data_IF_998859355018
#
_entry.id   IF_998859355018
#
_cell.length_a   1.000
_cell.length_b   1.000
_cell.length_c   1.000
_cell.angle_alpha   90.00
_cell.angle_beta   90.00
_cell.angle_gamma   90.00
#
_symmetry.space_group_name_H-M   'P 1'
#
loop_
_entity.id
_entity.type
_entity.pdbx_description
1 polymer ?
#
# COMPACT_ATOMS: atom_id res chain seq x y z
N UNK A 1 16.75 14.70 32.59
CA UNK A 1 16.81 14.81 31.67
C UNK A 1 16.76 13.60 30.89
N UNK A 2 15.48 12.65 30.71
CA UNK A 2 15.81 11.37 30.00
C UNK A 2 15.82 11.84 28.76
N UNK A 3 17.14 11.22 28.27
CA UNK A 3 17.37 11.05 27.15
C UNK A 3 15.73 9.92 26.28
N UNK A 4 15.22 10.39 25.73
CA UNK A 4 14.26 9.86 25.07
C UNK A 4 14.86 8.86 24.01
N UNK A 5 15.08 7.30 23.62
CA UNK A 5 15.86 6.41 22.57
C UNK A 5 15.45 7.17 21.30
N UNK A 6 16.65 7.32 20.38
CA UNK A 6 16.32 7.92 19.13
C UNK A 6 15.65 6.64 18.60
N UNK A 7 14.36 7.44 17.64
CA UNK A 7 13.37 6.75 17.08
C UNK A 7 14.09 6.68 15.62
N UNK A 8 14.66 4.87 15.24
CA UNK A 8 15.65 5.09 13.77
C UNK A 8 14.04 4.28 12.86
N UNK A 9 14.20 4.76 12.30
CA UNK A 9 13.05 4.19 10.77
C UNK A 9 14.35 3.22 9.93
N UNK A 10 15.39 3.38 10.35
CA UNK A 10 16.15 2.43 9.12
C UNK A 10 16.00 0.92 8.83
N UNK A 11 15.49 0.64 10.18
CA UNK A 11 15.13 -0.76 9.96
C UNK A 11 13.62 -1.09 8.34
N UNK A 12 12.52 0.11 8.61
CA UNK A 12 11.38 -0.17 7.55
C UNK A 12 12.27 0.24 6.00
N UNK A 13 13.53 0.93 6.12
CA UNK A 13 14.04 1.15 4.53
C UNK A 13 14.63 -0.77 4.09
N UNK A 14 15.67 -1.28 5.31
CA UNK A 14 15.98 -2.56 4.73
C UNK A 14 15.05 -3.06 4.48
N UNK A 15 13.81 -3.67 5.30
CA UNK A 15 12.67 -4.48 4.33
C UNK A 15 11.87 -3.87 3.58
N UNK A 16 11.93 -3.01 3.57
CA UNK A 16 11.31 -2.07 1.95
C UNK A 16 11.81 -2.31 0.69
N UNK A 17 13.30 -2.62 1.00
CA UNK A 17 14.47 -3.09 -0.22
C UNK A 17 14.19 -4.54 -0.38
N UNK A 18 14.25 -5.70 1.04
CA UNK A 18 13.66 -6.43 0.56
C UNK A 18 12.43 -6.97 -0.44
N UNK A 19 11.53 -6.05 0.47
CA UNK A 19 10.42 -6.29 -0.50
C UNK A 19 10.28 -6.18 -1.73
N UNK A 20 10.90 -4.86 -2.23
CA UNK A 20 11.49 -4.14 -3.88
C UNK A 20 12.09 -5.19 -4.44
N UNK A 21 13.04 -6.32 -3.62
CA UNK A 21 13.89 -7.17 -4.30
C UNK A 21 12.75 -8.56 -4.98
N UNK A 22 12.06 -8.58 -4.06
CA UNK A 22 11.00 -9.60 -4.04
C UNK A 22 10.05 -9.28 -5.32
N UNK A 23 9.66 -8.06 -5.45
CA UNK A 23 8.70 -7.65 -6.21
C UNK A 23 9.03 -7.36 -7.56
N UNK A 24 10.60 -6.99 -7.63
CA UNK A 24 11.63 -6.49 -9.02
C UNK A 24 11.75 -8.44 -9.45
N UNK A 25 11.81 -9.18 -8.53
CA UNK A 25 11.84 -10.67 -8.94
C UNK A 25 10.06 -11.02 -9.61
N UNK A 26 9.26 -11.02 -9.27
CA UNK A 26 7.50 -11.19 -9.68
C UNK A 26 8.00 -10.57 -10.91
N UNK A 27 8.49 -9.04 -11.33
CA UNK A 27 8.54 -8.67 -12.06
C UNK A 27 9.18 -9.23 -13.53
N UNK A 28 10.03 -9.40 -13.52
CA UNK A 28 10.96 -10.59 -14.04
C UNK A 28 10.31 -11.87 -13.97
N UNK A 29 9.82 -12.71 -13.40
CA UNK A 29 9.05 -13.52 -13.69
C UNK A 29 7.99 -13.64 -14.44
N UNK A 30 7.33 -12.51 -14.31
CA UNK A 30 6.24 -11.90 -15.47
C UNK A 30 6.45 -11.79 -16.85
N UNK A 31 7.60 -11.20 -17.16
CA UNK A 31 8.66 -10.76 -18.81
C UNK A 31 8.95 -12.23 -19.12
N UNK A 32 9.61 -13.88 -18.43
CA UNK A 32 9.96 -14.89 -18.23
C UNK A 32 8.74 -15.28 -18.67
N UNK A 33 7.51 -15.03 -18.16
CA UNK A 33 6.47 -16.04 -18.03
C UNK A 33 6.00 -15.79 -19.66
N UNK A 34 5.97 -14.19 -19.92
CA UNK A 34 5.22 -13.86 -21.34
C UNK A 34 6.48 -14.66 -22.48
N UNK A 35 7.64 -14.98 -22.69
CA UNK A 35 8.30 -14.65 -23.33
C UNK A 35 8.34 -16.96 -23.29
N UNK A 36 8.61 -17.24 -22.33
CA UNK A 36 9.02 -19.03 -22.51
C UNK A 36 7.65 -19.90 -21.45
N UNK A 37 6.35 -18.66 -21.74
CA UNK A 37 5.28 -19.68 -21.11
C UNK A 37 5.45 -19.58 -19.16
N UNK A 38 4.25 -19.69 -18.80
CA UNK A 38 4.34 -19.89 -17.01
C UNK A 38 4.52 -21.52 -16.12
N UNK A 39 5.50 -21.41 -15.50
CA UNK A 39 5.56 -22.57 -15.12
C UNK A 39 4.83 -22.69 -13.88
N UNK A 40 4.23 -23.92 -13.73
CA UNK A 40 3.35 -24.70 -12.62
C UNK A 40 2.07 -24.15 -13.02
N UNK A 41 1.39 -23.59 -13.62
CA UNK A 41 -0.01 -23.36 -13.83
C UNK A 41 -0.14 -21.95 -12.80
N UNK A 42 1.25 -20.85 -13.40
CA UNK A 42 0.69 -19.92 -12.20
C UNK A 42 -0.09 -18.72 -13.70
N UNK A 43 -0.73 -17.54 -13.37
CA UNK A 43 -1.24 -16.75 -14.33
C UNK A 43 -0.46 -15.59 -14.15
N UNK A 44 -0.46 -14.84 -15.46
CA UNK A 44 -0.11 -13.25 -15.78
C UNK A 44 -0.93 -12.83 -14.42
N UNK A 45 -2.11 -12.58 -14.77
CA UNK A 45 -2.97 -11.93 -13.85
C UNK A 45 -2.81 -11.76 -12.55
N UNK A 46 -2.47 -13.48 -11.52
CA UNK A 46 -2.19 -12.95 -10.58
C UNK A 46 -0.63 -12.62 -10.13
N UNK A 47 0.11 -13.01 -10.97
CA UNK A 47 1.21 -12.54 -11.19
C UNK A 47 1.66 -10.49 -10.98
N UNK A 48 1.21 -10.51 -11.95
CA UNK A 48 0.73 -8.95 -11.97
C UNK A 48 0.08 -8.28 -10.88
N UNK A 49 -1.00 -8.48 -10.07
CA UNK A 49 -1.62 -8.45 -8.79
C UNK A 49 -0.72 -8.78 -7.51
N UNK A 50 -0.11 -9.50 -7.54
CA UNK A 50 0.92 -9.79 -6.64
C UNK A 50 2.07 -8.68 -7.02
N UNK A 51 2.83 -8.83 -7.86
CA UNK A 51 4.04 -7.64 -7.96
C UNK A 51 3.62 -6.02 -7.39
N UNK A 52 2.45 -5.62 -8.16
CA UNK A 52 1.82 -4.33 -7.74
C UNK A 52 1.58 -4.43 -6.20
N UNK A 53 0.83 -5.28 -5.32
CA UNK A 53 0.58 -4.74 -4.26
C UNK A 53 2.00 -4.91 -3.47
N UNK A 54 3.08 -5.49 -3.66
CA UNK A 54 4.13 -5.40 -3.27
C UNK A 54 4.99 -3.94 -3.25
N UNK A 55 4.81 -4.08 -4.23
CA UNK A 55 5.19 -2.16 -5.18
C UNK A 55 4.58 -1.07 -4.31
N UNK A 56 3.52 -1.14 -4.54
CA UNK A 56 2.87 -0.02 -3.88
C UNK A 56 2.76 -0.12 -2.23
N UNK A 57 2.63 -1.48 -1.79
CA UNK A 57 2.05 -1.38 -0.09
C UNK A 57 3.22 -1.56 0.81
N UNK A 58 4.19 -2.29 0.35
CA UNK A 58 5.25 -2.90 1.16
C UNK A 58 6.19 -2.31 0.71
N UNK A 59 6.83 -1.61 -0.26
CA UNK A 59 7.62 -1.08 -0.64
C UNK A 59 8.02 0.41 -0.50
N UNK A 60 6.95 1.18 -1.46
CA UNK A 60 6.92 2.40 -1.31
C UNK A 60 6.42 3.20 -0.51
N UNK A 61 5.12 2.72 0.25
CA UNK A 61 4.15 3.17 1.18
C UNK A 61 4.93 3.28 2.74
N UNK A 62 5.30 2.10 2.85
CA UNK A 62 6.41 2.00 4.38
C UNK A 62 7.46 3.07 4.48
N UNK A 63 8.53 3.43 2.89
CA UNK A 63 9.58 4.33 3.32
C UNK A 63 8.42 5.95 2.88
N UNK A 64 7.72 6.02 2.64
CA UNK A 64 6.93 7.19 2.81
C UNK A 64 6.46 7.50 3.94
N UNK A 65 5.93 6.63 4.67
CA UNK A 65 5.50 6.94 5.74
C UNK A 65 6.72 7.28 6.73
N UNK A 66 7.85 6.85 6.66
CA UNK A 66 8.89 6.65 7.36
C UNK A 66 9.36 8.19 7.51
N UNK A 67 9.34 8.41 5.61
CA UNK A 67 9.86 10.04 5.56
C UNK A 67 9.39 11.17 6.18
N UNK A 68 7.92 10.85 6.14
CA UNK A 68 6.90 11.82 6.75
C UNK A 68 7.61 11.91 8.13
N UNK A 69 7.79 10.56 8.91
CA UNK A 69 7.78 10.71 9.92
C UNK A 69 9.32 11.36 10.95
N UNK A 70 10.53 11.04 9.91
CA UNK A 70 11.92 11.60 10.13
C UNK A 70 11.84 13.22 9.94
N UNK A 71 10.95 13.52 8.80
CA UNK A 71 11.50 14.94 8.20
C UNK A 71 10.22 15.72 9.00
N UNK A 72 8.86 15.41 9.99
CA UNK A 72 8.12 16.05 10.35
C UNK A 72 9.09 17.11 11.58
N UNK A 73 9.53 16.67 12.17
CA UNK A 73 10.22 17.26 13.50
C UNK A 73 10.96 18.64 12.70
N UNK A 74 11.51 18.18 11.60
CA UNK A 74 12.24 19.75 10.83
C UNK A 74 11.55 20.24 9.97
N UNK A 75 9.91 20.24 10.08
CA UNK A 75 8.61 20.92 10.00
C UNK A 75 7.83 21.83 10.48
N UNK A 76 8.02 21.21 11.37
CA UNK A 76 7.10 21.59 13.19
C UNK A 76 7.59 21.68 13.93
N UNK A 77 8.46 21.75 14.60
CA UNK A 77 9.63 22.09 15.61
C UNK A 77 8.77 20.94 16.75
N UNK A 78 8.21 19.83 16.85
CA UNK A 78 7.88 18.92 17.06
C UNK A 78 9.00 17.46 17.15
N UNK A 79 9.06 17.12 18.30
CA UNK A 79 9.78 15.51 18.87
C UNK A 79 9.46 14.66 17.71
N UNK A 80 10.33 13.96 17.32
CA UNK A 80 9.95 12.49 16.61
C UNK A 80 9.17 11.27 17.30
N UNK A 81 8.06 11.15 16.32
CA UNK A 81 7.04 10.30 17.41
C UNK A 81 7.14 9.12 16.83
N UNK A 82 6.88 7.91 17.93
CA UNK A 82 7.02 6.67 17.94
C UNK A 82 5.41 5.87 16.97
N UNK A 83 4.53 6.88 17.14
CA UNK A 83 3.43 6.39 16.39
C UNK A 83 3.46 5.87 15.23
N UNK A 84 4.76 6.69 14.23
CA UNK A 84 4.40 6.03 12.86
C UNK A 84 4.97 4.72 13.17
N UNK A 85 5.56 3.86 14.06
CA UNK A 85 5.86 3.04 13.68
C UNK A 85 4.82 1.58 13.39
N UNK A 86 4.11 1.96 14.07
CA UNK A 86 2.52 0.87 13.50
C UNK A 86 2.20 1.02 12.22
N UNK A 87 1.70 2.28 11.79
CA UNK A 87 1.68 2.43 10.60
C UNK A 87 2.65 1.51 8.96
N UNK A 88 3.86 1.95 9.57
CA UNK A 88 4.70 1.35 8.87
C UNK A 88 5.16 -0.14 8.95
N UNK A 89 4.94 -0.73 10.14
CA UNK A 89 5.25 -2.03 10.57
C UNK A 89 3.77 -2.84 9.74
N UNK A 90 2.19 -2.28 9.61
CA UNK A 90 1.25 -2.41 9.47
C UNK A 90 1.68 -2.81 8.01
N UNK A 91 1.93 -1.40 7.08
CA UNK A 91 2.03 -1.66 5.54
C UNK A 91 2.92 -2.86 4.78
N UNK A 92 4.19 -3.04 5.55
CA UNK A 92 4.95 -4.24 5.30
C UNK A 92 4.50 -5.47 5.74
N UNK A 93 4.01 -5.67 6.98
CA UNK A 93 3.57 -7.08 7.20
C UNK A 93 1.73 -7.35 6.38
N UNK A 94 1.03 -6.46 6.04
CA UNK A 94 -0.14 -6.82 5.36
C UNK A 94 -0.10 -7.14 4.21
N UNK A 95 0.39 -5.99 3.89
CA UNK A 95 0.75 -6.08 2.18
C UNK A 95 2.03 -7.33 1.69
N UNK A 96 3.02 -7.81 2.53
CA UNK A 96 3.76 -9.19 2.52
C UNK A 96 2.51 -10.31 2.27
N UNK A 97 1.83 -10.01 3.23
CA UNK A 97 0.73 -11.26 4.14
C UNK A 97 -0.02 -11.41 2.47
N UNK A 98 -0.52 -10.52 2.17
CA UNK A 98 -1.54 -10.50 0.78
C UNK A 98 -0.52 -10.87 -0.14
N UNK A 99 0.38 -10.92 -0.71
CA UNK A 99 1.16 -10.87 -1.74
C UNK A 99 1.16 -12.60 -2.01
N UNK A 100 1.70 -13.23 -1.52
CA UNK A 100 1.33 -14.93 -1.13
C UNK A 100 -0.05 -15.48 -1.93
N UNK A 101 -1.54 -15.29 -1.36
CA UNK A 101 -2.52 -15.39 -1.97
C UNK A 101 -2.80 -14.55 -3.07
N UNK A 102 -2.40 -13.49 -3.62
CA UNK A 102 -2.24 -12.71 -4.92
C UNK A 102 -1.61 -13.41 -5.89
N UNK A 103 -0.28 -13.98 -5.42
CA UNK A 103 1.07 -14.83 -6.46
C UNK A 103 -0.06 -16.02 -6.98
N UNK A 104 -0.37 -17.15 -5.72
CA UNK A 104 -1.31 -18.21 -6.11
C UNK A 104 -2.62 -17.95 -7.00
N UNK A 105 -3.30 -17.53 -6.86
CA UNK A 105 -5.35 -17.52 -6.41
C UNK A 105 -5.49 -15.77 -7.55
N UNK A 106 -4.80 -14.80 -7.10
CA UNK A 106 -5.35 -13.78 -7.57
C UNK A 106 -6.65 -13.06 -6.86
N UNK A 107 -7.61 -12.97 -7.77
CA UNK A 107 -8.69 -12.38 -6.95
C UNK A 107 -10.03 -13.65 -6.68
N UNK A 108 -9.55 -15.06 -7.50
CA UNK A 108 -10.13 -15.98 -7.11
C UNK A 108 -10.74 -16.46 -5.91
N UNK A 109 -11.74 -17.02 -5.47
CA UNK A 109 -11.79 -17.79 -4.34
C UNK A 109 -10.94 -19.01 -4.07
N UNK A 110 -10.04 -19.31 -2.70
CA UNK A 110 -9.57 -20.51 -2.85
C UNK A 110 -10.49 -21.64 -3.01
N UNK A 111 -10.16 -22.57 -3.97
CA UNK A 111 -11.35 -23.84 -4.00
C UNK A 111 -11.68 -24.40 -2.74
N UNK A 112 -10.70 -24.58 -1.84
CA UNK A 112 -10.34 -25.37 -0.67
C UNK A 112 -11.17 -24.21 0.44
N UNK A 113 -11.23 -23.58 0.84
CA UNK A 113 -11.10 -22.56 1.96
C UNK A 113 -13.01 -22.14 2.40
N UNK A 114 -14.00 -22.63 1.54
CA UNK A 114 -15.23 -22.06 2.27
C UNK A 114 -15.39 -20.80 2.84
N UNK A 115 -14.47 -19.93 2.14
CA UNK A 115 -14.52 -18.42 2.92
C UNK A 115 -14.99 -17.45 1.82
N UNK A 116 -16.42 -16.67 2.46
CA UNK A 116 -17.33 -15.70 1.53
C UNK A 116 -16.52 -14.88 0.49
N UNK A 117 -15.07 -14.62 0.84
CA UNK A 117 -14.24 -13.70 0.18
C UNK A 117 -12.82 -14.28 0.31
N UNK A 118 -12.26 -14.09 -1.03
CA UNK A 118 -10.76 -14.34 -1.38
C UNK A 118 -10.02 -14.01 -0.33
N UNK A 119 -8.98 -14.26 -0.01
CA UNK A 119 -7.94 -14.08 1.21
C UNK A 119 -6.89 -12.94 0.63
N UNK A 120 -6.53 -13.30 -0.49
CA UNK A 120 -6.33 -11.57 -1.24
C UNK A 120 -6.64 -9.97 -1.24
N UNK A 121 -8.33 -10.01 -1.39
CA UNK A 121 -9.40 -9.33 -1.18
C UNK A 121 -9.33 -8.52 0.33
N UNK A 122 -9.09 -9.72 1.26
CA UNK A 122 -9.09 -9.62 2.59
C UNK A 122 -7.77 -8.85 3.47
N UNK A 123 -6.87 -9.27 2.47
CA UNK A 123 -5.06 -9.01 3.15
C UNK A 123 -5.16 -7.57 2.45
N UNK A 124 -5.52 -7.23 1.01
CA UNK A 124 -6.09 -5.76 0.52
C UNK A 124 -6.25 -4.83 1.20
N UNK A 125 -7.99 -5.29 1.98
CA UNK A 125 -8.61 -4.46 2.84
C UNK A 125 -8.27 -4.32 4.03
N UNK A 126 -7.10 -5.11 4.70
CA UNK A 126 -6.92 -4.97 5.88
C UNK A 126 -5.53 -4.01 5.50
N UNK A 127 -4.79 -3.76 4.95
CA UNK A 127 -3.72 -2.87 3.99
C UNK A 127 -4.62 -1.63 4.14
N UNK A 128 -5.82 -1.16 3.55
CA UNK A 128 -6.55 0.06 3.69
C UNK A 128 -6.80 0.63 5.02
N UNK A 129 -7.34 -0.10 5.67
CA UNK A 129 -7.13 -0.21 7.30
C UNK A 129 -5.76 0.58 7.75
N UNK A 130 -4.69 0.25 7.84
CA UNK A 130 -3.88 0.55 8.20
C UNK A 130 -3.10 2.10 7.45
N UNK A 131 -3.44 2.19 5.84
CA UNK A 131 -3.50 3.49 5.61
C UNK A 131 -4.60 4.66 6.45
N UNK A 132 -5.74 4.04 6.66
CA UNK A 132 -6.77 5.43 7.40
C UNK A 132 -5.77 5.42 8.92
N UNK A 133 -5.11 4.23 9.35
CA UNK A 133 -4.73 4.59 11.04
C UNK A 133 -3.26 5.32 10.70
N UNK A 134 -2.59 5.61 9.44
CA UNK A 134 -1.52 6.14 9.24
C UNK A 134 -2.20 7.41 9.10
N UNK A 135 -3.21 8.18 8.51
CA UNK A 135 -3.38 9.18 8.00
C UNK A 135 -4.26 9.59 9.66
N UNK A 136 -5.10 8.85 10.24
CA UNK A 136 -5.35 9.56 11.70
C UNK A 136 -4.27 9.71 12.76
N UNK A 137 -2.67 8.96 12.75
CA UNK A 137 -1.94 9.45 13.19
C UNK A 137 -1.33 10.51 12.89
N UNK A 138 -0.88 10.86 11.38
CA UNK A 138 -0.33 12.38 10.87
C UNK A 138 -1.19 13.36 11.48
N UNK A 139 -2.61 13.11 11.17
CA UNK A 139 -3.24 14.43 11.50
C UNK A 139 -3.18 14.25 13.10
N UNK A 140 -3.04 13.61 14.15
CA UNK A 140 -3.11 13.83 15.31
C UNK A 140 -1.67 14.56 15.76
N UNK A 141 -0.31 13.90 14.73
CA UNK A 141 1.28 14.50 14.90
C UNK A 141 1.06 15.46 14.44
N UNK A 142 0.33 16.24 13.59
CA UNK A 142 0.49 17.73 12.88
C UNK A 142 -0.62 18.51 13.45
N UNK A 143 -1.66 18.17 14.39
CA UNK A 143 -2.77 18.85 14.71
C UNK A 143 -1.91 20.62 15.57
N UNK A 144 -2.61 21.50 15.49
CA UNK A 144 -2.49 22.48 15.46
C UNK A 144 -0.86 23.26 14.69
N UNK A 145 -0.44 22.53 14.11
CA UNK A 145 0.89 22.87 13.40
C UNK A 145 0.57 23.94 12.22
N UNK A 146 0.80 25.06 11.70
CA UNK A 146 0.23 26.09 10.66
C UNK A 146 1.06 25.29 9.58
N UNK A 147 0.31 25.06 8.38
CA UNK A 147 0.68 25.01 7.14
C UNK A 147 1.38 25.36 6.37
N UNK A 148 2.89 24.97 6.42
CA UNK A 148 3.79 25.73 5.44
C UNK A 148 3.53 25.09 3.98
N UNK A 149 4.35 24.62 2.91
CA UNK A 149 4.17 24.30 2.02
C UNK A 149 4.15 22.77 1.73
N UNK A 150 5.46 22.19 2.59
CA UNK A 150 5.53 20.45 2.66
C UNK A 150 3.76 20.04 3.70
N UNK A 151 4.05 20.24 4.38
CA UNK A 151 2.48 20.35 5.24
C UNK A 151 1.48 20.12 4.28
N UNK A 152 1.15 20.97 3.44
CA UNK A 152 0.01 21.29 2.67
C UNK A 152 0.31 19.99 1.22
N UNK A 153 1.50 19.42 0.60
CA UNK A 153 1.61 18.46 0.01
C UNK A 153 1.26 17.49 0.31
N UNK A 154 1.60 17.16 1.73
CA UNK A 154 1.64 16.09 2.13
C UNK A 154 0.30 15.76 2.74
N UNK A 155 -0.50 16.61 3.01
CA UNK A 155 -2.33 16.69 3.60
C UNK A 155 -2.93 16.29 1.83
N UNK A 156 -2.23 16.98 0.94
CA UNK A 156 -2.74 16.90 -0.58
C UNK A 156 -2.43 15.03 -0.65
N UNK A 157 -1.17 14.92 -0.32
CA UNK A 157 -1.02 13.35 -0.65
C UNK A 157 -1.88 12.33 -0.30
N UNK A 158 -2.50 12.74 1.49
CA UNK A 158 -2.63 12.24 2.17
C UNK A 158 -4.42 11.62 1.82
N UNK A 159 -5.00 12.77 1.31
CA UNK A 159 -6.25 13.31 0.82
C UNK A 159 -6.88 12.19 -0.44
N UNK A 160 -5.47 12.05 -1.23
CA UNK A 160 -5.46 10.93 -2.56
C UNK A 160 -5.25 9.82 -2.07
N UNK A 161 -4.85 9.32 -1.30
CA UNK A 161 -4.61 8.08 -0.86
C UNK A 161 -5.76 7.52 -0.37
N UNK A 162 -6.51 8.59 0.64
CA UNK A 162 -7.92 7.94 0.71
C UNK A 162 -9.07 8.28 -0.31
N UNK A 163 -8.97 8.89 -0.87
CA UNK A 163 -9.93 8.65 -2.19
C UNK A 163 -9.82 7.43 -3.40
N UNK A 164 -8.30 7.48 -3.39
CA UNK A 164 -7.87 6.15 -3.86
C UNK A 164 -8.67 5.11 -3.62
N UNK A 165 -8.93 5.19 -2.61
CA UNK A 165 -9.59 3.46 -1.47
C UNK A 165 -11.32 3.95 -1.82
N UNK A 166 -11.84 4.53 -2.58
CA UNK A 166 -12.91 4.27 -3.46
C UNK A 166 -13.03 3.11 -4.71
N UNK A 167 -11.46 3.22 -5.11
CA UNK A 167 -11.51 1.97 -6.85
C UNK A 167 -11.27 1.02 -5.41
N UNK A 168 -10.99 0.70 -4.58
CA UNK A 168 -10.57 -0.59 -4.07
C UNK A 168 -11.68 -1.29 -3.40
N UNK A 169 -12.36 -0.32 -2.77
CA UNK A 169 -13.65 -0.67 -1.86
C UNK A 169 -14.87 -1.07 -2.53
N UNK A 170 -15.10 -0.30 -3.87
CA UNK A 170 -15.88 -0.92 -5.31
C UNK A 170 -15.47 -1.92 -5.85
N UNK A 171 -14.34 -1.84 -5.99
CA UNK A 171 -14.05 -3.51 -6.91
C UNK A 171 -14.57 -4.56 -6.27
N UNK A 172 -14.39 -4.97 -5.14
CA UNK A 172 -14.84 -6.41 -4.73
C UNK A 172 -16.50 -6.43 -4.94
N UNK A 173 -16.83 -5.29 -4.87
CA UNK A 173 -18.34 -5.34 -4.49
C UNK A 173 -19.01 -5.59 -6.08
N UNK A 174 -18.55 -4.61 -7.32
CA UNK A 174 -19.19 -5.55 -8.92
C UNK A 174 -19.05 -6.85 -8.84
N UNK A 175 -18.23 -7.62 -8.18
CA UNK A 175 -17.56 -9.11 -8.39
C UNK A 175 -18.62 -9.78 -7.42
N UNK A 176 -18.92 -9.31 -6.07
CA UNK A 176 -19.75 -9.66 -5.17
C UNK A 176 -20.97 -9.58 -5.88
N UNK A 177 -21.78 -8.95 -6.76
CA UNK A 177 -22.83 -8.32 -6.91
C UNK A 177 -23.05 -8.86 -8.30
N UNK A 178 -21.85 -9.66 -9.04
CA UNK A 178 -22.18 -10.09 -10.72
C UNK A 178 -22.57 -9.42 -11.35
N UNK A 179 -21.75 -7.80 -11.44
CA UNK A 179 -21.90 -6.85 -11.87
C UNK A 179 -20.43 -6.84 -13.00
N UNK A 180 -20.95 -7.46 -14.29
CA UNK A 180 -19.81 -7.46 -15.40
C UNK A 180 -19.75 -6.11 -16.38
N UNK A 181 -19.56 -5.08 -16.17
CA UNK A 181 -19.03 -4.06 -16.56
C UNK A 181 -17.49 -3.78 -16.50
N UNK A 182 -17.07 -3.75 -17.90
CA UNK A 182 -15.58 -3.58 -17.86
C UNK A 182 -15.42 -2.51 -17.61
N UNK A 183 -16.59 -1.14 -18.54
CA UNK A 183 -16.03 0.20 -17.84
C UNK A 183 -15.97 0.47 -16.42
N UNK A 184 -16.93 0.32 -15.89
CA UNK A 184 -16.81 0.12 -14.20
C UNK A 184 -15.62 0.03 -13.65
N UNK A 185 -15.49 -1.43 -14.08
CA UNK A 185 -13.95 -1.84 -13.49
C UNK A 185 -12.82 -1.61 -13.86
N UNK A 186 -12.58 -0.97 -14.94
CA UNK A 186 -11.81 -0.28 -15.86
C UNK A 186 -11.47 1.30 -14.94
N UNK A 187 -12.43 2.12 -14.70
CA UNK A 187 -12.36 2.96 -14.39
C UNK A 187 -12.12 3.74 -12.68
N UNK A 188 -12.76 2.28 -11.69
CA UNK A 188 -12.59 2.08 -10.61
C UNK A 188 -10.93 1.95 -10.80
N UNK A 189 -10.54 0.77 -11.31
CA UNK A 189 -9.01 0.84 -11.30
C UNK A 189 -8.10 1.48 -11.28
N UNK A 190 -8.59 2.33 -12.59
CA UNK A 190 -7.82 3.81 -12.85
C UNK A 190 -7.79 4.62 -11.43
N UNK A 191 -9.33 5.46 -11.39
CA UNK A 191 -9.52 5.76 -9.86
C UNK A 191 -8.48 5.67 -8.95
N UNK A 192 -8.27 4.61 -8.58
CA UNK A 192 -7.11 4.09 -7.68
C UNK A 192 -5.64 3.82 -8.09
N UNK A 193 -5.39 3.85 -9.02
CA UNK A 193 -3.89 4.19 -9.87
C UNK A 193 -3.94 5.38 -9.77
N UNK A 194 -4.52 5.92 -10.50
CA UNK A 194 -3.38 7.74 -10.76
C UNK A 194 -3.99 8.32 -9.42
N UNK A 195 -4.94 8.44 -8.82
CA UNK A 195 -5.30 8.89 -7.02
C UNK A 195 -4.28 8.57 -6.48
N UNK A 196 -3.32 7.31 -6.36
CA UNK A 196 -2.67 6.66 -5.60
C UNK A 196 -1.18 7.04 -5.72
N UNK A 197 -0.92 6.82 -7.10
CA UNK A 197 0.51 7.00 -7.88
C UNK A 197 0.63 8.64 -7.92
N UNK A 198 -0.16 9.44 -8.44
CA UNK A 198 0.28 10.50 -8.94
C UNK A 198 -0.13 11.64 -7.84
N UNK A 199 -1.19 10.87 -6.90
CA UNK A 199 -1.54 11.67 -5.73
C UNK A 199 -1.05 11.63 -4.65
N UNK A 200 -1.06 10.06 -4.01
CA UNK A 200 -0.69 9.71 -2.73
C UNK A 200 1.28 9.95 -2.76
N UNK A 201 2.05 8.57 -4.08
CA UNK A 201 3.12 9.14 -4.14
C UNK A 201 3.96 9.97 -4.67
N UNK A 202 3.74 10.92 -5.58
CA UNK A 202 4.20 11.94 -6.02
C UNK A 202 3.96 13.20 -5.08
N UNK A 203 3.14 13.77 -4.13
CA UNK A 203 2.72 14.62 -3.41
C UNK A 203 3.70 14.40 -2.02
N UNK A 204 3.80 13.24 -2.06
CA UNK A 204 4.35 12.52 -0.56
C UNK A 204 5.79 13.13 -0.39
N UNK A 205 6.47 12.59 -1.58
CA UNK A 205 8.08 12.95 -1.82
C UNK A 205 8.49 14.35 -1.90
#
# INVERSE_FOLDING_TARGET
MKTQPSVNYFWAWKWSLSVFVLAASTGALMRYGLAYGFPFGLQFANLRHAHSHLMYFSWVTPVLIAMIALYLPKVSDRELSRRFFRPITLSLILGVAAYVPFFLWGYSPVPASGLPMPPAVIGAGANIIGWYYFAWVYWQETRGIPRNFVLRMWDTSIIFMILATFGTWFLPVLTVLNIENRFLSVMLTHIFLDLFSEGWFILAL
#
